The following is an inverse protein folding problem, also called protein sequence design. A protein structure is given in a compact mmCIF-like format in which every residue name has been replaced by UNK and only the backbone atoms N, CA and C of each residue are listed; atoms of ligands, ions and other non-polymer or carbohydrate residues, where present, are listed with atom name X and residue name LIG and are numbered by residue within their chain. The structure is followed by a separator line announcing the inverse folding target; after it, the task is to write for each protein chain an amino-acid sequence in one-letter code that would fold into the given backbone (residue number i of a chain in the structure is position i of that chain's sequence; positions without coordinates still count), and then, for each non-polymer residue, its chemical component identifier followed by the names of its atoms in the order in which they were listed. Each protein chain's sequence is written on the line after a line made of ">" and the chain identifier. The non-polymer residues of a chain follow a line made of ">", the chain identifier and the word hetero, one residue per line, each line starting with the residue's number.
data_IF_852316297838
#
_entry.id   IF_852316297838
#
_cell.length_a   1.000
_cell.length_b   1.000
_cell.length_c   1.000
_cell.angle_alpha   90.00
_cell.angle_beta   90.00
_cell.angle_gamma   90.00
#
_symmetry.space_group_name_H-M   'P 1'
#
loop_
_entity.id
_entity.type
_entity.pdbx_description
1 polymer ?
#
# COMPACT_ATOMS: atom_id res chain seq x y z
N UNK A 1 6.04 -11.33 -5.68
CA UNK A 1 4.52 -11.29 -6.46
C UNK A 1 3.64 -9.69 -6.26
N UNK A 2 3.13 -9.50 -5.01
CA UNK A 2 2.64 -8.25 -4.84
C UNK A 2 3.21 -6.86 -4.93
N UNK A 3 4.83 -7.15 -4.61
CA UNK A 3 5.57 -5.51 -5.03
C UNK A 3 5.22 -6.03 -6.60
N UNK A 4 5.88 -6.98 -6.97
CA UNK A 4 5.99 -6.95 -8.51
C UNK A 4 4.59 -6.51 -9.29
N UNK A 5 3.63 -6.45 -8.85
CA UNK A 5 1.96 -6.20 -9.10
C UNK A 5 1.75 -5.03 -9.17
N UNK A 6 2.11 -4.36 -8.19
CA UNK A 6 2.55 -3.13 -8.06
C UNK A 6 3.30 -2.16 -9.03
N UNK A 7 4.36 -2.30 -9.03
CA UNK A 7 5.31 -1.89 -10.23
C UNK A 7 4.82 -2.00 -11.47
N UNK A 8 4.52 -3.16 -11.34
CA UNK A 8 3.68 -2.61 -13.10
C UNK A 8 2.90 -2.52 -13.22
N UNK A 9 1.80 -2.41 -12.35
CA UNK A 9 0.27 -1.49 -12.16
C UNK A 9 0.75 -0.14 -12.60
N UNK A 10 1.93 0.34 -11.42
CA UNK A 10 2.39 1.82 -11.79
C UNK A 10 2.56 2.13 -12.83
N UNK A 11 3.85 1.18 -13.70
CA UNK A 11 4.48 1.39 -14.67
C UNK A 11 3.55 1.41 -15.67
N UNK A 12 2.48 0.85 -15.92
CA UNK A 12 1.35 1.15 -17.07
C UNK A 12 0.23 2.36 -16.65
N UNK A 13 0.59 2.88 -15.41
CA UNK A 13 0.18 4.61 -15.83
C UNK A 13 0.74 5.10 -16.12
N UNK A 14 1.90 5.10 -16.74
CA UNK A 14 3.31 5.63 -16.23
C UNK A 14 4.01 6.46 -15.37
N UNK A 15 3.43 6.08 -13.97
CA UNK A 15 4.08 6.09 -12.82
C UNK A 15 5.57 5.38 -12.42
N UNK A 16 5.97 5.47 -10.96
CA UNK A 16 7.10 4.70 -10.06
C UNK A 16 6.58 5.01 -9.03
N UNK A 17 7.65 4.12 -7.98
CA UNK A 17 7.65 4.46 -6.96
C UNK A 17 7.79 5.62 -6.37
N UNK A 18 8.91 6.13 -6.80
CA UNK A 18 8.79 7.84 -6.01
C UNK A 18 7.60 8.61 -6.33
N UNK A 19 6.58 8.41 -7.26
CA UNK A 19 5.67 9.43 -7.55
C UNK A 19 4.77 9.02 -6.68
N UNK A 20 4.77 8.05 -5.44
CA UNK A 20 3.73 7.44 -4.48
C UNK A 20 4.12 7.83 -3.32
N UNK A 21 3.03 8.81 -2.93
CA UNK A 21 2.71 9.26 -1.20
C UNK A 21 2.60 8.15 -0.64
N UNK A 22 1.94 7.49 -0.67
CA UNK A 22 1.74 6.49 0.87
C UNK A 22 1.17 5.74 0.18
N UNK A 23 1.50 4.39 0.35
CA UNK A 23 0.65 2.98 0.49
C UNK A 23 0.02 2.06 1.59
N UNK A 24 -1.29 1.89 1.18
CA UNK A 24 -2.13 0.76 2.38
C UNK A 24 -1.94 -0.18 1.76
N UNK A 25 -1.28 -1.01 2.30
CA UNK A 25 -1.29 -2.63 1.98
C UNK A 25 -2.26 -3.60 2.67
N UNK A 26 -1.99 -4.74 2.84
CA UNK A 26 -2.81 -5.72 3.40
C UNK A 26 -2.51 -5.80 4.96
N UNK A 27 -3.06 -6.39 5.90
CA UNK A 27 -2.46 -6.15 7.17
C UNK A 27 -2.59 -7.19 7.84
N UNK A 28 -1.60 -8.11 7.28
CA UNK A 28 -1.55 -9.28 8.28
C UNK A 28 -0.46 -9.92 8.68
N UNK A 29 0.58 -9.28 8.00
CA UNK A 29 2.22 -9.68 8.56
C UNK A 29 3.07 -7.91 8.33
N UNK A 30 3.56 -7.57 9.41
CA UNK A 30 4.14 -6.59 9.11
C UNK A 30 5.68 -6.42 8.48
N UNK A 31 6.05 -7.72 8.24
CA UNK A 31 7.72 -7.73 8.33
C UNK A 31 7.14 -7.96 6.59
N UNK A 32 5.90 -9.01 6.14
CA UNK A 32 5.37 -8.70 4.49
C UNK A 32 5.35 -7.45 4.16
N UNK A 33 4.45 -6.49 4.93
CA UNK A 33 4.74 -4.84 4.26
C UNK A 33 5.68 -4.26 4.23
N UNK A 34 6.45 -4.48 4.94
CA UNK A 34 8.18 -3.28 4.97
C UNK A 34 9.06 -4.21 3.83
N UNK A 35 9.05 -5.06 3.35
CA UNK A 35 9.78 -6.17 2.27
C UNK A 35 9.07 -5.32 1.00
N UNK A 36 7.92 -5.27 0.97
CA UNK A 36 6.92 -5.36 -0.37
C UNK A 36 7.00 -3.53 -0.69
N UNK A 37 7.06 -2.86 0.54
CA UNK A 37 7.16 -1.38 0.96
C UNK A 37 8.47 -0.99 0.33
N UNK A 38 9.07 -1.53 0.43
CA UNK A 38 10.78 -1.16 -0.01
C UNK A 38 11.24 -1.72 -1.53
N UNK A 39 10.70 -2.37 -1.69
CA UNK A 39 10.73 -3.01 -2.91
C UNK A 39 10.13 -2.44 -3.92
N UNK A 40 8.87 -1.60 -3.71
CA UNK A 40 8.00 -0.91 -4.35
C UNK A 40 8.52 0.38 -4.56
N UNK A 41 9.09 1.44 -3.30
CA UNK A 41 9.22 2.72 -2.96
C UNK A 41 11.00 2.53 -3.61
N UNK A 42 12.17 1.59 -3.39
CA UNK A 42 13.37 1.61 -3.85
C UNK A 42 13.83 1.89 -2.58
N UNK A 43 13.29 2.38 -1.06
CA UNK A 43 13.72 2.80 -0.39
C UNK A 43 13.09 2.18 1.37
N UNK A 44 13.95 2.27 2.90
CA UNK A 44 12.62 2.28 3.62
C UNK A 44 11.44 3.06 3.88
N UNK A 45 10.19 2.85 3.89
CA UNK A 45 9.54 3.66 4.09
C UNK A 45 9.75 3.98 5.68
N UNK A 46 9.41 4.99 5.40
CA UNK A 46 9.01 6.04 7.05
C UNK A 46 6.97 5.39 7.53
N UNK A 47 6.91 5.30 8.70
CA UNK A 47 5.56 4.85 8.61
C UNK A 47 4.12 6.08 8.17
N UNK A 48 4.68 7.08 7.51
CA UNK A 48 3.37 7.60 7.00
C UNK A 48 3.29 7.33 5.52
N UNK A 49 4.72 6.60 4.97
CA UNK A 49 4.44 6.12 3.87
C UNK A 49 3.55 4.81 3.67
N UNK A 50 3.72 4.28 4.55
CA UNK A 50 3.35 2.76 4.59
C UNK A 50 2.78 2.51 6.19
N UNK A 51 1.63 2.71 6.18
CA UNK A 51 1.10 2.40 7.99
C UNK A 51 0.91 1.13 7.96
N UNK A 52 0.98 1.06 9.60
CA UNK A 52 0.57 -0.59 10.28
C UNK A 52 -0.38 -0.29 10.80
N UNK A 53 -1.20 -1.27 11.23
CA UNK A 53 -2.39 -0.94 12.01
C UNK A 53 -2.98 -2.19 12.91
N UNK A 54 -1.74 -3.27 12.34
CA UNK A 54 -1.74 -4.32 13.16
C UNK A 54 -1.47 -4.99 14.37
N UNK A 55 -1.30 -3.50 15.28
CA UNK A 55 -1.30 -3.87 16.86
C UNK A 55 -2.67 -3.72 17.59
N UNK A 56 -3.26 -2.57 16.45
CA UNK A 56 -4.99 -2.35 16.69
C UNK A 56 -5.89 -3.72 16.53
N UNK A 57 -5.58 -3.74 15.12
CA UNK A 57 -6.79 -4.61 14.52
C UNK A 57 -6.64 -5.77 14.50
N UNK A 58 -5.12 -6.30 14.81
CA UNK A 58 -4.42 -7.66 13.80
C UNK A 58 -4.74 -7.85 12.65
N UNK A 59 -4.95 -8.80 12.21
CA UNK A 59 -5.03 -9.29 10.61
C UNK A 59 -6.96 -9.68 10.61
N UNK A 60 -7.28 -8.73 9.72
CA UNK A 60 -8.89 -8.30 9.50
C UNK A 60 -9.31 -8.56 8.48
N UNK A 61 -8.76 -9.61 7.75
CA UNK A 61 -8.37 -9.97 6.18
C UNK A 61 -8.50 -9.18 5.19
N UNK A 62 -9.67 -9.30 4.71
CA UNK A 62 -10.04 -7.95 3.16
C UNK A 62 -10.01 -7.13 3.94
N UNK A 63 -10.78 -6.28 4.97
CA UNK A 63 -10.57 -5.31 5.65
C UNK A 63 -9.44 -4.46 5.94
N UNK A 64 -8.37 -5.21 6.00
CA UNK A 64 -7.33 -4.23 6.49
C UNK A 64 -6.20 -3.10 5.46
N UNK A 65 -6.48 -3.57 4.80
CA UNK A 65 -5.83 -2.30 3.58
C UNK A 65 -6.57 -1.42 3.38
N UNK A 66 -8.19 -1.54 3.41
CA UNK A 66 -9.43 -0.35 3.97
C UNK A 66 -9.47 0.73 5.20
N UNK A 67 -9.33 -0.32 6.36
CA UNK A 67 -9.09 0.33 7.52
C UNK A 67 -7.84 0.89 7.69
N UNK A 68 -6.49 0.73 6.96
CA UNK A 68 -5.66 1.74 7.12
C UNK A 68 -5.68 2.55 6.06
N UNK A 69 -6.63 2.47 5.07
CA UNK A 69 -6.99 3.87 4.00
C UNK A 69 -7.56 4.59 4.92
N UNK A 70 -8.34 4.24 5.76
CA UNK A 70 -9.59 5.02 6.61
C UNK A 70 -8.79 6.13 7.47
N UNK A 71 -8.21 5.93 8.08
CA UNK A 71 -7.00 5.74 9.58
C UNK A 71 -5.99 6.84 8.43
N UNK A 72 -5.68 6.46 7.74
CA UNK A 72 -4.12 7.28 7.10
C UNK A 72 -4.39 7.65 5.59
N UNK A 73 -5.80 8.23 5.51
CA UNK A 73 -5.67 9.26 3.98
C UNK A 73 -5.59 10.37 4.69
N UNK A 74 -5.69 10.90 5.86
CA UNK A 74 -5.76 12.18 5.70
C UNK A 74 -4.14 12.71 5.10
N UNK A 75 -4.01 14.35 5.46
CA UNK A 75 -2.68 14.68 4.85
C UNK A 75 -2.06 14.68 3.49
N UNK A 76 -3.09 14.05 2.54
CA UNK A 76 -2.59 14.37 1.15
C UNK A 76 -3.26 15.41 0.78
N UNK A 77 -2.27 16.01 -0.24
CA UNK A 77 -2.60 17.15 -0.78
C UNK A 77 -2.86 16.53 -2.11
N UNK A 78 -3.73 17.62 -3.04
CA UNK A 78 -4.48 17.51 -4.47
C UNK A 78 -2.75 17.28 -5.27
N UNK A 79 -3.49 15.78 -6.33
CA UNK A 79 -2.69 15.54 -6.91
C UNK A 79 -1.74 14.15 -6.41
N UNK A 80 -1.85 14.36 -4.81
CA UNK A 80 -0.68 13.00 -4.45
C UNK A 80 -1.61 11.80 -4.87
N UNK A 81 -0.41 10.71 -5.02
CA UNK A 81 -0.59 9.56 -5.69
C UNK A 81 -0.54 8.86 -3.99
N UNK A 82 -1.26 7.53 -4.13
CA UNK A 82 -1.54 6.42 -3.44
C UNK A 82 -2.21 5.41 -3.43
N UNK A 83 -1.43 3.80 -3.09
CA UNK A 83 -1.84 2.27 -3.80
C UNK A 83 -2.24 2.08 -2.32
N UNK A 84 -3.69 0.99 -2.71
CA UNK A 84 -3.95 0.30 -2.02
C UNK A 84 -3.98 -0.98 -2.67
N UNK A 85 -3.56 -1.99 -1.77
CA UNK A 85 -3.04 -3.25 -2.05
C UNK A 85 -3.37 -4.38 -1.27
N UNK A 86 -4.11 -4.97 -1.60
CA UNK A 86 -4.98 -6.38 -0.93
C UNK A 86 -4.53 -7.73 -1.79
N UNK A 87 -3.61 -8.82 -0.33
CA UNK A 87 -3.56 -10.12 -1.29
C UNK A 87 -3.66 -11.00 0.14
N UNK A 88 -4.01 -12.40 -0.18
CA UNK A 88 -4.38 -13.81 0.41
C UNK A 88 -4.73 -14.60 0.07
N UNK A 89 -5.85 -15.86 0.89
CA UNK A 89 -5.59 -16.99 0.39
C UNK A 89 -6.23 -17.03 -0.75
N UNK A 90 -5.72 -18.51 -1.62
CA UNK A 90 -6.17 -18.48 -3.27
C UNK A 90 -5.15 -18.00 -3.96
N UNK A 91 -3.82 -17.57 -3.44
CA UNK A 91 -2.89 -16.62 -4.09
C UNK A 91 -3.95 -15.46 -4.99
N UNK A 92 -4.31 -14.39 -4.30
CA UNK A 92 -5.52 -13.35 -5.17
C UNK A 92 -4.49 -11.91 -4.25
N UNK A 93 -3.98 -11.38 -5.32
CA UNK A 93 -3.92 -9.82 -5.10
C UNK A 93 -4.65 -8.80 -6.01
N UNK A 94 -4.84 -7.63 -5.06
CA UNK A 94 -5.59 -6.55 -5.88
C UNK A 94 -4.84 -5.21 -5.33
N UNK A 95 -5.06 -4.66 -6.76
CA UNK A 95 -4.20 -3.24 -6.56
C UNK A 95 -5.09 -2.15 -7.07
N UNK A 96 -5.08 -0.98 -6.80
CA UNK A 96 -6.10 -0.22 -7.10
C UNK A 96 -5.20 1.16 -6.17
N UNK A 97 -4.60 2.00 -7.73
CA UNK A 97 -3.95 3.24 -7.47
C UNK A 97 -5.60 4.32 -7.93
N UNK A 98 -4.90 5.49 -7.05
CA UNK A 98 -5.75 6.72 -6.40
C UNK A 98 -4.55 7.69 -6.41
N UNK A 99 -5.02 8.48 -6.93
CA UNK A 99 -4.93 10.40 -6.91
C UNK A 99 -5.96 11.24 -6.33
N UNK A 100 -5.41 11.83 -4.94
CA UNK A 100 -6.21 13.10 -4.53
C UNK A 100 -6.69 14.25 -5.18
N UNK A 101 -8.15 14.10 -5.60
CA UNK A 101 -8.73 15.65 -5.97
C UNK A 101 -8.89 16.60 -4.78
#
# INVERSE_FOLDING_TARGET
>A
MVAKLITDHLASLELSGADLTRMWLHQANRHMNDLIARKVLGEEPNEAQAPIILDRYANTSSAGSIIAFHLHREALSEGDIGVICSFGAGYSAGSVVLRRQ
#
